data_IF_121238888088
#
_entry.id   IF_121238888088
#
_cell.length_a   1.000
_cell.length_b   1.000
_cell.length_c   1.000
_cell.angle_alpha   90.00
_cell.angle_beta   90.00
_cell.angle_gamma   90.00
#
_symmetry.space_group_name_H-M   'P 1'
#
loop_
_entity.id
_entity.type
_entity.pdbx_description
1 polymer ?
#
# COMPACT_ATOMS: atom_id res chain seq x y z
N UNK A 1 -32.24 21.00 34.48
CA UNK A 1 -30.90 20.44 34.18
C UNK A 1 -30.91 19.71 32.93
N UNK A 2 -31.87 20.43 31.67
CA UNK A 2 -32.07 19.72 30.36
C UNK A 2 -30.86 20.20 29.30
N UNK A 3 -30.58 20.88 29.55
CA UNK A 3 -29.33 21.74 28.57
C UNK A 3 -27.91 21.37 28.57
N UNK A 4 -27.63 20.45 29.47
CA UNK A 4 -26.55 20.08 29.25
C UNK A 4 -26.20 18.43 28.49
N UNK A 5 -27.03 18.08 28.68
CA UNK A 5 -27.14 16.90 27.48
C UNK A 5 -26.58 16.86 26.01
N UNK A 6 -27.14 18.21 25.62
CA UNK A 6 -26.84 18.56 24.05
C UNK A 6 -25.91 18.73 23.61
N UNK A 7 -24.99 18.73 24.42
CA UNK A 7 -23.09 19.01 23.65
C UNK A 7 -22.34 17.83 23.91
N UNK A 8 -23.04 16.56 24.09
CA UNK A 8 -22.04 15.24 24.12
C UNK A 8 -21.75 14.36 23.22
N UNK A 9 -23.50 14.85 22.08
CA UNK A 9 -24.15 14.06 20.97
C UNK A 9 -22.95 14.27 19.75
N UNK A 10 -21.73 15.09 19.42
CA UNK A 10 -21.52 15.60 18.44
C UNK A 10 -19.99 15.25 18.43
N UNK A 11 -19.36 13.96 18.92
CA UNK A 11 -18.15 13.12 18.70
C UNK A 11 -18.27 11.87 18.91
N UNK A 12 -19.05 11.52 18.22
CA UNK A 12 -19.07 9.78 17.65
C UNK A 12 -18.46 9.72 15.93
N UNK A 13 -17.26 10.57 15.64
CA UNK A 13 -16.79 10.71 14.38
C UNK A 13 -16.23 9.66 14.75
N UNK A 14 -16.53 8.37 13.62
CA UNK A 14 -15.72 7.06 13.29
C UNK A 14 -15.04 7.55 11.95
N UNK A 15 -13.64 7.16 12.09
CA UNK A 15 -12.51 7.63 12.10
C UNK A 15 -12.68 6.41 10.96
N UNK A 16 -12.78 6.98 9.67
CA UNK A 16 -12.33 6.03 8.35
C UNK A 16 -11.31 6.66 7.96
N UNK A 17 -10.41 5.06 8.03
CA UNK A 17 -9.26 5.21 6.99
C UNK A 17 -9.10 4.42 5.97
N UNK A 18 -8.83 5.25 5.07
CA UNK A 18 -8.54 5.22 3.46
C UNK A 18 -7.04 5.16 3.38
N UNK A 19 -6.74 3.79 2.48
CA UNK A 19 -5.08 3.84 2.60
C UNK A 19 -5.09 3.40 0.46
N UNK A 20 -4.66 4.02 -0.13
CA UNK A 20 -4.05 3.99 -1.79
C UNK A 20 -2.78 2.75 -1.11
N UNK A 21 -2.38 2.43 -1.92
CA UNK A 21 -1.19 1.37 -2.22
C UNK A 21 -0.57 1.07 -3.40
N UNK A 22 0.72 0.59 -3.81
CA UNK A 22 1.29 0.05 -4.95
C UNK A 22 1.93 -0.91 -4.82
N UNK A 23 2.11 -2.32 -5.34
CA UNK A 23 2.87 -3.44 -4.47
C UNK A 23 3.56 -3.39 -6.28
N UNK A 24 5.29 -3.77 -5.81
CA UNK A 24 5.96 -4.23 -6.72
C UNK A 24 6.52 -5.68 -6.21
N UNK A 25 6.30 -6.89 -6.80
CA UNK A 25 7.06 -8.10 -6.59
C UNK A 25 8.44 -8.18 -7.66
N UNK A 26 8.96 -8.38 -6.23
CA UNK A 26 10.47 -8.42 -6.71
C UNK A 26 11.17 -9.95 -6.24
N UNK A 27 11.87 -10.39 -7.65
CA UNK A 27 12.69 -11.56 -7.42
C UNK A 27 14.32 -11.10 -6.93
N UNK A 28 14.46 -11.47 -5.90
CA UNK A 28 15.93 -11.27 -5.47
C UNK A 28 16.78 -12.41 -5.14
N UNK A 29 18.04 -12.80 -6.22
CA UNK A 29 18.59 -13.87 -5.22
C UNK A 29 19.30 -13.98 -4.18
N UNK A 30 19.35 -15.00 -3.50
CA UNK A 30 19.57 -15.11 -1.89
C UNK A 30 21.22 -14.47 -1.65
N UNK A 31 21.87 -14.21 -2.47
CA UNK A 31 23.24 -13.84 -2.13
C UNK A 31 22.97 -12.04 -2.51
N UNK A 32 22.19 -11.66 -3.07
CA UNK A 32 21.57 -10.17 -2.92
C UNK A 32 20.68 -9.18 -2.03
N UNK A 33 20.44 -10.22 -1.08
CA UNK A 33 18.98 -10.02 -0.43
C UNK A 33 19.53 -8.95 0.64
N UNK A 34 20.92 -8.92 1.65
CA UNK A 34 21.29 -7.33 1.96
C UNK A 34 21.62 -6.44 1.29
N UNK A 35 22.30 -6.45 -0.38
CA UNK A 35 22.64 -5.87 -0.71
C UNK A 35 21.03 -4.37 -1.62
N UNK A 36 20.17 -5.66 -1.90
CA UNK A 36 19.09 -5.18 -2.20
C UNK A 36 18.26 -4.10 -1.00
N UNK A 37 18.05 -4.91 0.66
CA UNK A 37 17.05 -4.52 1.50
C UNK A 37 18.42 -3.02 1.98
N UNK A 38 20.01 -2.95 1.87
CA UNK A 38 20.56 -1.76 1.45
C UNK A 38 20.09 -0.38 0.58
N UNK A 39 20.36 -1.00 -0.68
CA UNK A 39 20.15 0.27 -1.28
C UNK A 39 18.79 0.65 -1.39
N UNK A 40 17.56 -0.39 -0.99
CA UNK A 40 16.10 0.49 -0.50
C UNK A 40 16.67 1.65 0.30
N UNK A 41 17.02 1.04 1.61
CA UNK A 41 16.84 1.78 2.93
C UNK A 41 17.90 3.07 2.93
N UNK A 42 18.75 2.98 2.13
CA UNK A 42 19.71 3.87 2.03
C UNK A 42 19.19 5.21 1.37
N UNK A 43 18.52 4.87 0.22
CA UNK A 43 17.50 5.82 -0.67
C UNK A 43 16.31 6.25 -0.18
N UNK A 44 15.27 5.23 0.74
CA UNK A 44 14.37 6.12 1.42
C UNK A 44 14.53 6.79 2.20
N UNK A 45 15.01 6.26 3.18
CA UNK A 45 15.82 6.97 4.45
C UNK A 45 16.20 8.80 4.46
N UNK A 46 16.85 8.46 2.99
CA UNK A 46 17.06 9.92 2.17
C UNK A 46 16.14 10.56 1.83
N UNK A 47 15.65 9.92 0.81
CA UNK A 47 14.42 10.71 0.02
C UNK A 47 13.44 10.49 0.34
N UNK A 48 12.41 10.89 1.47
CA UNK A 48 11.20 10.80 2.12
C UNK A 48 9.99 11.12 1.61
N UNK A 49 9.46 10.59 1.00
CA UNK A 49 8.00 10.97 0.21
C UNK A 49 6.98 11.28 1.58
N UNK A 50 6.59 12.27 1.61
CA UNK A 50 5.85 12.89 2.65
C UNK A 50 4.24 11.88 2.46
N UNK A 51 3.51 11.67 3.51
CA UNK A 51 3.17 10.70 3.61
C UNK A 51 2.52 9.46 3.21
N UNK A 52 3.90 9.12 2.44
CA UNK A 52 4.02 7.47 2.33
C UNK A 52 4.81 6.91 3.08
N UNK A 53 4.55 5.73 2.97
CA UNK A 53 5.31 4.71 3.90
C UNK A 53 5.51 3.46 2.76
N UNK A 54 6.67 3.25 2.62
CA UNK A 54 7.33 2.49 1.98
C UNK A 54 7.84 0.92 2.41
N UNK A 55 7.30 -0.25 2.34
CA UNK A 55 7.98 -1.19 3.31
C UNK A 55 8.29 -2.51 2.39
N UNK A 56 9.55 -2.93 2.68
CA UNK A 56 10.08 -3.77 1.61
C UNK A 56 9.49 -5.49 2.82
N UNK A 57 8.87 -6.42 2.29
CA UNK A 57 8.30 -7.54 2.84
C UNK A 57 9.45 -8.54 2.02
N UNK A 58 9.65 -9.37 3.16
CA UNK A 58 10.02 -11.05 2.47
C UNK A 58 9.12 -12.08 2.31
N UNK A 59 9.16 -12.57 1.15
CA UNK A 59 7.75 -13.46 0.97
C UNK A 59 8.29 -15.15 1.41
N UNK A 60 7.36 -15.72 2.34
CA UNK A 60 7.75 -17.02 2.15
C UNK A 60 6.92 -18.05 1.39
N UNK A 61 5.49 -17.65 0.72
CA UNK A 61 5.15 -18.41 -0.06
C UNK A 61 4.21 -17.46 -1.33
N UNK A 62 4.62 -18.05 -2.31
CA UNK A 62 3.57 -17.57 -3.67
C UNK A 62 2.53 -18.46 -4.26
N UNK A 63 1.64 -17.70 -5.11
CA UNK A 63 1.35 -19.03 -5.96
C UNK A 63 2.00 -19.13 -6.97
N UNK A 64 1.61 -20.60 -7.45
CA UNK A 64 2.70 -21.31 -8.66
C UNK A 64 3.28 -20.53 -9.43
N UNK A 65 2.34 -19.71 -9.69
CA UNK A 65 2.34 -18.79 -11.51
C UNK A 65 3.19 -17.94 -10.89
N UNK A 66 3.87 -17.43 -9.59
CA UNK A 66 4.25 -16.23 -9.50
C UNK A 66 5.57 -16.69 -8.25
N UNK A 67 6.27 -16.02 -8.92
CA UNK A 67 8.10 -16.75 -8.47
C UNK A 67 8.48 -14.65 -8.01
N UNK A 68 8.35 -14.70 -6.88
CA UNK A 68 8.62 -13.69 -6.69
C UNK A 68 9.47 -13.58 -4.76
N UNK A 69 10.38 -13.07 -4.50
CA UNK A 69 10.84 -13.41 -2.73
C UNK A 69 10.66 -12.11 -2.21
N UNK A 70 10.36 -11.17 -2.77
CA UNK A 70 10.04 -9.44 -1.87
C UNK A 70 8.87 -8.99 -2.83
N UNK A 71 8.54 -8.13 -1.23
CA UNK A 71 7.43 -7.26 -2.33
C UNK A 71 7.85 -5.97 -1.41
N UNK A 72 7.83 -4.81 -2.40
CA UNK A 72 8.00 -3.03 -2.16
C UNK A 72 6.49 -3.13 -2.27
N UNK A 73 5.54 -2.57 -1.07
CA UNK A 73 4.48 -1.70 -0.69
C UNK A 73 4.55 0.06 -0.36
N UNK A 74 3.87 0.75 -1.24
CA UNK A 74 3.92 1.59 -1.16
C UNK A 74 2.37 2.11 -0.48
N UNK A 75 2.44 3.05 0.41
CA UNK A 75 1.19 2.71 0.77
C UNK A 75 0.83 4.41 1.57
N UNK A 76 -0.20 4.93 1.31
CA UNK A 76 -0.16 6.67 2.02
C UNK A 76 -2.32 6.73 1.74
N UNK A 77 -2.22 7.88 1.79
CA UNK A 77 -3.41 8.47 1.22
C UNK A 77 -3.53 8.46 -0.04
N UNK A 78 -4.78 9.14 -0.61
CA UNK A 78 -4.52 8.90 -2.38
C UNK A 78 -4.25 9.50 -2.95
N UNK A 79 -3.76 11.06 -2.21
CA UNK A 79 -3.47 12.03 -3.12
C UNK A 79 -1.49 12.32 -2.51
N UNK A 80 -1.44 11.65 -1.46
CA UNK A 80 0.08 11.19 -1.23
C UNK A 80 0.71 10.48 -2.38
N UNK A 81 0.09 9.51 -2.28
CA UNK A 81 0.76 8.20 -3.34
C UNK A 81 0.56 8.77 -4.56
N UNK A 82 0.28 9.76 -5.19
CA UNK A 82 -0.13 10.02 -6.43
C UNK A 82 0.76 10.53 -6.83
N UNK A 83 1.80 11.26 -5.59
CA UNK A 83 3.42 11.82 -6.16
C UNK A 83 3.82 10.91 -6.63
N UNK A 84 4.07 9.60 -6.11
CA UNK A 84 4.92 8.60 -7.10
C UNK A 84 4.76 8.80 -8.69
N UNK A 85 4.03 9.44 -9.34
CA UNK A 85 3.66 8.82 -10.79
C UNK A 85 3.97 10.46 -11.11
N UNK A 86 3.98 11.64 -10.64
CA UNK A 86 4.50 12.64 -10.85
C UNK A 86 5.27 12.48 -11.57
N UNK A 87 5.73 13.51 -13.25
CA UNK A 87 7.29 13.41 -13.74
C UNK A 87 8.31 13.79 -12.75
N UNK A 88 7.43 14.94 -11.89
CA UNK A 88 8.28 15.11 -10.85
C UNK A 88 9.43 14.27 -9.51
N UNK A 89 8.47 13.17 -10.07
CA UNK A 89 9.33 11.83 -8.99
C UNK A 89 10.51 11.40 -9.58
N UNK A 90 10.21 11.28 -10.77
CA UNK A 90 11.55 10.83 -11.58
C UNK A 90 12.51 11.18 -11.67
N UNK A 91 13.12 12.29 -10.87
CA UNK A 91 14.16 13.17 -10.67
C UNK A 91 15.67 12.08 -10.98
N UNK A 92 16.95 12.80 -11.03
CA UNK A 92 18.27 12.06 -10.79
C UNK A 92 18.18 10.98 -10.12
N UNK A 93 17.79 11.43 -8.75
CA UNK A 93 18.05 10.65 -7.59
C UNK A 93 17.28 9.46 -7.86
N UNK A 94 16.34 9.17 -8.31
CA UNK A 94 15.14 8.32 -8.95
C UNK A 94 15.62 6.97 -9.63
N UNK A 95 16.37 8.06 -10.65
CA UNK A 95 16.79 7.53 -12.19
C UNK A 95 18.38 7.11 -11.03
N UNK A 96 18.90 7.02 -10.52
CA UNK A 96 20.13 6.84 -10.24
C UNK A 96 20.06 5.43 -9.11
N UNK A 97 18.98 5.21 -8.35
CA UNK A 97 18.41 4.17 -7.83
C UNK A 97 17.85 3.07 -8.38
N UNK A 98 17.00 3.57 -9.28
CA UNK A 98 16.01 2.76 -9.75
C UNK A 98 17.36 1.66 -11.17
N UNK A 99 18.33 2.53 -11.54
CA UNK A 99 19.55 1.82 -12.30
C UNK A 99 20.48 1.13 -10.90
N UNK A 100 20.59 1.35 -10.52
CA UNK A 100 21.46 0.30 -9.23
C UNK A 100 20.47 -0.72 -8.85
N UNK A 101 19.27 -0.97 -8.57
CA UNK A 101 18.50 -1.83 -8.13
C UNK A 101 18.29 -2.83 -9.01
N UNK A 102 17.93 -2.18 -10.39
CA UNK A 102 17.54 -3.57 -11.06
C UNK A 102 19.04 -3.81 -11.50
N UNK A 103 19.90 -3.97 -11.49
CA UNK A 103 21.13 -4.96 -11.29
C UNK A 103 20.79 -6.39 -10.64
N UNK A 104 20.21 -5.94 -9.59
CA UNK A 104 20.13 -7.28 -8.23
C UNK A 104 18.60 -7.75 -8.07
N UNK A 105 17.57 -7.57 -9.16
CA UNK A 105 16.15 -7.46 -8.66
C UNK A 105 15.44 -7.63 -10.12
N UNK A 106 14.61 -8.69 -10.45
CA UNK A 106 13.56 -9.09 -11.46
C UNK A 106 11.97 -8.52 -11.06
N UNK A 107 12.13 -7.51 -11.93
CA UNK A 107 9.97 -7.14 -11.70
C UNK A 107 9.13 -8.65 -12.23
N UNK A 108 8.78 -9.15 -11.07
CA UNK A 108 7.71 -9.90 -11.54
C UNK A 108 6.14 -9.81 -11.73
N UNK A 109 5.37 -8.31 -10.70
CA UNK A 109 4.29 -7.80 -11.02
C UNK A 109 4.44 -6.95 -9.84
N UNK A 110 3.95 -5.97 -11.09
CA UNK A 110 3.09 -4.71 -10.02
C UNK A 110 1.61 -4.48 -9.85
N UNK A 111 1.13 -4.02 -9.04
CA UNK A 111 -0.31 -3.97 -8.75
C UNK A 111 -0.43 -2.55 -7.92
N UNK A 112 -1.80 -2.07 -8.05
CA UNK A 112 -1.84 -0.72 -7.42
C UNK A 112 -3.58 -1.03 -7.05
N UNK A 113 -4.11 -0.58 -5.54
CA UNK A 113 -5.25 -0.97 -5.38
C UNK A 113 -5.34 0.21 -4.31
N UNK A 114 -7.20 0.20 -4.16
CA UNK A 114 -7.26 1.08 -2.46
C UNK A 114 -7.70 0.20 -1.62
N UNK A 115 -7.68 0.78 -0.70
CA UNK A 115 -8.19 -0.12 0.99
C UNK A 115 -8.79 1.08 1.85
N UNK A 116 -10.19 0.55 1.90
CA UNK A 116 -10.93 0.92 3.34
C UNK A 116 -10.69 0.20 4.66
N UNK A 117 -10.80 0.91 5.86
CA UNK A 117 -11.01 0.42 6.75
C UNK A 117 -11.93 1.37 7.22
N UNK A 118 -12.99 0.47 7.60
CA UNK A 118 -14.33 0.94 8.79
C UNK A 118 -13.86 0.11 10.18
N UNK A 119 -13.47 0.78 11.10
CA UNK A 119 -13.25 0.39 12.15
C UNK A 119 -14.30 0.51 13.53
N UNK A 120 -14.74 -0.57 13.99
CA UNK A 120 -15.82 -0.51 15.25
C UNK A 120 -14.33 -0.57 16.74
N UNK A 121 -15.00 -0.51 17.60
CA UNK A 121 -14.45 -0.30 19.06
C UNK A 121 -13.05 -1.80 18.91
N UNK A 122 -12.54 -2.80 18.24
CA UNK A 122 -12.14 -3.21 18.32
C UNK A 122 -11.32 -3.57 16.86
N UNK A 123 -9.88 -3.65 17.21
CA UNK A 123 -9.32 -3.74 15.58
C UNK A 123 -8.87 -5.50 15.63
N UNK A 124 -9.40 -6.58 14.10
CA UNK A 124 -9.65 -7.13 14.16
C UNK A 124 -8.32 -7.44 13.69
N UNK A 125 -7.41 -8.22 13.19
CA UNK A 125 -6.24 -9.13 12.62
C UNK A 125 -6.98 -9.24 10.69
N UNK A 126 -6.41 -8.92 10.11
CA UNK A 126 -6.38 -8.66 8.89
C UNK A 126 -6.19 -9.96 8.10
N UNK A 127 -7.02 -10.41 7.23
CA UNK A 127 -6.59 -11.39 6.12
C UNK A 127 -6.95 -10.84 4.85
N UNK A 128 -6.16 -10.89 4.41
CA UNK A 128 -6.76 -10.06 2.62
C UNK A 128 -6.79 -11.12 2.26
N UNK A 129 -8.05 -11.37 1.38
CA UNK A 129 -7.76 -12.32 0.30
C UNK A 129 -8.29 -11.63 -1.26
N UNK A 130 -7.42 -12.03 -2.17
CA UNK A 130 -7.48 -11.45 -3.48
C UNK A 130 -7.95 -12.14 -4.39
N UNK A 131 -9.09 -12.38 -5.00
CA UNK A 131 -9.47 -12.69 -5.90
C UNK A 131 -9.75 -12.42 -7.08
N UNK A 132 -9.83 -13.05 -8.19
CA UNK A 132 -9.94 -12.44 -9.88
C UNK A 132 -11.16 -12.01 -10.27
N UNK A 133 -11.47 -11.14 -9.86
CA UNK A 133 -12.74 -10.27 -9.54
C UNK A 133 -13.59 -10.23 -10.97
N UNK A 134 -14.10 -10.43 -11.85
CA UNK A 134 -15.28 -9.21 -12.25
C UNK A 134 -15.53 -7.98 -11.65
N UNK A 135 -15.10 -6.63 -11.93
CA UNK A 135 -15.31 -5.35 -11.58
C UNK A 135 -16.60 -5.25 -12.03
N UNK A 136 -17.74 -6.01 -12.93
CA UNK A 136 -18.86 -5.34 -12.65
C UNK A 136 -19.96 -6.02 -11.59
N UNK A 137 -19.30 -7.23 -10.90
CA UNK A 137 -19.88 -7.79 -9.55
C UNK A 137 -19.66 -7.45 -8.62
N UNK A 138 -18.08 -6.84 -8.19
CA UNK A 138 -17.53 -5.61 -7.54
C UNK A 138 -18.04 -4.81 -7.33
N UNK A 139 -18.62 -4.36 -7.96
CA UNK A 139 -19.35 -2.65 -8.27
C UNK A 139 -20.60 -3.10 -7.55
N UNK A 140 -21.52 -4.27 -8.09
CA UNK A 140 -23.05 -4.09 -7.38
C UNK A 140 -22.54 -4.30 -6.45
N UNK A 141 -21.89 -5.19 -5.61
CA UNK A 141 -21.77 -5.05 -3.90
C UNK A 141 -21.29 -4.05 -3.27
N UNK A 142 -20.38 -3.00 -3.89
CA UNK A 142 -20.52 -1.99 -3.24
C UNK A 142 -21.40 -1.11 -3.42
N UNK A 143 -22.17 -1.02 -4.57
CA UNK A 143 -22.91 -0.11 -4.64
C UNK A 143 -24.15 -0.48 -3.44
N UNK A 144 -24.47 -1.70 -3.33
CA UNK A 144 -25.57 -2.60 -2.26
C UNK A 144 -25.17 -2.23 -0.94
N UNK A 145 -24.23 -2.04 -0.60
CA UNK A 145 -23.37 -1.89 0.86
C UNK A 145 -23.62 -0.33 1.45
N UNK A 146 -23.57 0.44 0.11
CA UNK A 146 -23.85 1.81 0.00
C UNK A 146 -25.42 2.35 0.26
N UNK A 147 -25.98 1.32 -0.46
CA UNK A 147 -27.89 1.55 -0.10
C UNK A 147 -27.87 1.10 0.95
N UNK A 148 -27.36 0.37 2.23
CA UNK A 148 -28.09 -0.05 2.94
C UNK A 148 -27.29 0.35 3.90
N UNK A 149 -26.40 1.06 4.23
CA UNK A 149 -25.95 1.96 5.73
C UNK A 149 -26.69 3.24 5.50
#
# INVERSE_FOLDING_TARGET
>A
MKKFLSFILIFCVSFSYSQTWSSYGIKVAPENEETVVKIMDDYFTKNKIEGVTVSLYSIMFTAADLDFTHEVIFSGEGEDTAKLYEPGFQDTAWQLFSSKINNFVENVFSGQGWRNFNFGETMPFQLVVTFKGDWETINKWTAMETEMG
#
